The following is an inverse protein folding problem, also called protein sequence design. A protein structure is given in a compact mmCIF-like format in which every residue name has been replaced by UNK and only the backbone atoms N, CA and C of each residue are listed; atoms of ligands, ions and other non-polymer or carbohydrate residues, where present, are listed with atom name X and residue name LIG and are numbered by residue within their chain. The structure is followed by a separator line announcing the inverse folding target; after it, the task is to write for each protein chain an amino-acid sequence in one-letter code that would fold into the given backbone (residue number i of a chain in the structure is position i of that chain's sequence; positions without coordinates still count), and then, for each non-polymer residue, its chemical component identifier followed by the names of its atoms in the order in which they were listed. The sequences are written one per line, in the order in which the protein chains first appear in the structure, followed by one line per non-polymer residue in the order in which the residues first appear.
data_IF_224568946918
#
_entry.id   IF_224568946918
#
_cell.length_a   1.000
_cell.length_b   1.000
_cell.length_c   1.000
_cell.angle_alpha   90.00
_cell.angle_beta   90.00
_cell.angle_gamma   90.00
#
_symmetry.space_group_name_H-M   'P 1'
#
loop_
_entity.id
_entity.type
_entity.pdbx_description
1 polymer ?
#
# COMPACT_ATOMS: atom_id res chain seq x y z
N UNK A 1 -17.61 6.91 -6.64
CA UNK A 1 -17.38 6.81 -4.98
C UNK A 1 -15.81 6.10 -4.60
N UNK A 2 -15.19 7.10 -3.99
CA UNK A 2 -13.64 6.19 -3.89
C UNK A 2 -13.53 5.29 -2.74
N UNK A 3 -12.70 4.58 -2.89
CA UNK A 3 -12.63 3.15 -1.59
C UNK A 3 -11.37 3.85 -0.91
N UNK A 4 -10.97 3.66 0.41
CA UNK A 4 -9.99 4.11 1.36
C UNK A 4 -9.85 3.05 2.22
N UNK A 5 -8.59 2.51 1.67
CA UNK A 5 -8.08 1.06 2.74
C UNK A 5 -7.37 1.97 3.65
N UNK A 6 -6.94 0.98 4.94
CA UNK A 6 -6.27 1.37 6.31
C UNK A 6 -5.37 0.13 6.18
N UNK A 7 -4.26 0.48 6.91
CA UNK A 7 -3.12 -0.75 6.45
C UNK A 7 -1.98 -0.35 7.86
N UNK A 8 -2.44 -1.04 9.03
CA UNK A 8 -1.08 -0.88 9.88
C UNK A 8 0.45 -1.17 10.00
N UNK A 9 0.83 -0.31 9.91
CA UNK A 9 2.22 0.02 9.48
C UNK A 9 3.12 -0.36 10.42
N UNK A 10 2.85 -0.16 11.72
CA UNK A 10 3.32 0.00 13.12
C UNK A 10 4.65 -0.52 13.07
N UNK A 11 5.99 -0.02 13.33
CA UNK A 11 7.17 -0.38 13.49
C UNK A 11 8.00 -0.40 12.41
N UNK A 12 7.32 0.14 10.92
CA UNK A 12 8.12 0.23 9.44
C UNK A 12 8.59 1.46 9.33
N UNK A 13 9.43 2.03 8.67
CA UNK A 13 9.59 3.40 8.66
C UNK A 13 8.77 3.65 7.05
N UNK A 14 8.47 4.66 6.43
CA UNK A 14 8.05 5.07 5.66
C UNK A 14 8.82 4.09 3.98
N UNK A 15 10.16 4.66 3.95
CA UNK A 15 11.12 4.39 3.03
C UNK A 15 11.00 2.70 3.62
N UNK A 16 11.25 2.16 4.40
CA UNK A 16 10.69 0.42 4.31
C UNK A 16 9.37 -0.54 3.96
N UNK A 17 8.55 0.38 3.49
CA UNK A 17 7.02 0.22 2.94
C UNK A 17 7.32 0.39 1.30
N UNK A 18 6.49 -0.94 0.94
CA UNK A 18 6.46 -0.91 -0.31
C UNK A 18 4.98 -1.17 -0.90
N UNK A 19 4.43 -0.29 -1.78
CA UNK A 19 3.41 -0.59 -1.94
C UNK A 19 3.02 -0.67 -3.24
N UNK A 20 2.55 -1.92 -4.32
CA UNK A 20 2.54 -2.14 -5.84
C UNK A 20 0.95 -2.33 -5.91
N UNK A 21 0.51 -2.00 -7.41
CA UNK A 21 -0.57 -2.38 -7.67
C UNK A 21 -0.12 -3.57 -8.61
N UNK A 22 -0.44 -4.97 -8.57
CA UNK A 22 -0.40 -6.23 -9.53
C UNK A 22 -1.69 -6.68 -9.68
N UNK A 23 -1.95 -6.62 -11.23
CA UNK A 23 -3.50 -6.81 -11.59
C UNK A 23 -4.39 -6.21 -11.09
N UNK A 24 -5.21 -6.88 -10.58
CA UNK A 24 -6.28 -6.78 -9.84
C UNK A 24 -6.09 -6.48 -8.04
N UNK A 25 -5.36 -6.72 -7.26
CA UNK A 25 -4.80 -6.76 -6.35
C UNK A 25 -3.40 -5.83 -6.14
N UNK A 26 -3.76 -4.77 -5.01
CA UNK A 26 -2.67 -4.12 -3.98
C UNK A 26 -1.91 -4.75 -2.64
N UNK A 27 -0.51 -4.82 -3.19
CA UNK A 27 0.33 -5.38 -2.43
C UNK A 27 0.92 -4.34 -1.61
N UNK A 28 0.61 -4.70 -0.78
CA UNK A 28 1.31 -3.94 0.77
C UNK A 28 2.49 -4.61 1.82
N UNK A 29 3.91 -4.43 1.52
CA UNK A 29 4.68 -4.64 2.48
C UNK A 29 5.92 -4.03 2.88
N UNK A 30 6.41 -4.51 3.93
CA UNK A 30 7.24 -4.17 4.73
C UNK A 30 8.08 -4.55 5.00
N UNK A 31 9.71 -4.15 4.68
CA UNK A 31 11.31 -5.17 4.84
C UNK A 31 12.11 -4.17 5.69
N UNK A 32 12.25 -4.07 7.22
CA UNK A 32 13.15 -3.61 7.72
C UNK A 32 14.51 -3.97 6.88
N UNK A 33 15.79 -2.42 7.06
CA UNK A 33 17.04 -2.85 6.53
C UNK A 33 17.34 -3.27 7.56
N UNK A 34 18.11 -4.40 8.05
CA UNK A 34 18.72 -5.17 8.75
C UNK A 34 20.52 -4.24 8.55
N UNK A 35 20.59 -3.83 9.28
CA UNK A 35 21.84 -3.07 9.81
C UNK A 35 23.10 -4.28 10.52
N UNK A 36 22.39 -5.11 10.79
CA UNK A 36 23.54 -6.08 11.81
C UNK A 36 23.69 -7.31 11.12
N UNK A 37 24.99 -8.11 11.25
CA UNK A 37 25.70 -9.28 10.53
C UNK A 37 25.40 -10.70 11.87
N UNK A 38 24.20 -10.21 12.82
CA UNK A 38 24.13 -11.69 13.63
C UNK A 38 22.59 -11.11 13.65
N UNK A 39 21.61 -12.48 13.56
CA UNK A 39 20.29 -12.89 13.42
C UNK A 39 19.27 -11.76 12.70
N UNK A 40 19.49 -12.42 11.39
CA UNK A 40 18.37 -11.77 10.39
C UNK A 40 16.93 -12.51 11.05
N UNK A 41 16.37 -11.94 11.65
CA UNK A 41 14.75 -11.50 12.45
C UNK A 41 14.23 -10.42 11.36
N UNK A 42 14.48 -10.86 9.93
CA UNK A 42 13.99 -10.13 9.11
C UNK A 42 12.34 -10.32 9.13
N UNK A 43 12.12 -9.72 10.48
CA UNK A 43 10.49 -9.17 9.97
C UNK A 43 9.85 -8.34 8.93
N UNK A 44 9.27 -9.35 8.23
CA UNK A 44 8.89 -8.90 6.79
C UNK A 44 6.90 -9.12 7.48
N UNK A 45 6.25 -8.36 6.55
CA UNK A 45 4.73 -8.66 6.66
C UNK A 45 4.35 -8.10 4.81
N UNK A 46 3.46 -8.81 4.49
CA UNK A 46 2.75 -8.80 3.20
C UNK A 46 1.36 -8.68 3.66
N UNK A 47 0.65 -7.61 2.98
CA UNK A 47 -0.77 -7.91 2.74
C UNK A 47 -1.42 -7.52 1.15
N UNK A 48 -2.31 -8.35 0.83
CA UNK A 48 -2.34 -8.47 -0.20
C UNK A 48 -4.01 -7.96 0.08
N UNK A 49 -4.73 -7.44 -1.27
CA UNK A 49 -5.98 -6.66 -0.86
C UNK A 49 -6.41 -6.73 -2.35
N UNK A 50 -7.59 -7.37 -2.96
CA UNK A 50 -8.45 -7.44 -3.68
C UNK A 50 -9.39 -6.07 -4.26
N UNK A 51 -9.21 -5.85 -5.10
CA UNK A 51 -9.32 -4.34 -5.48
C UNK A 51 -10.80 -4.87 -6.08
N UNK A 52 -11.93 -3.54 -6.43
CA UNK A 52 -12.80 -3.09 -7.31
C UNK A 52 -12.81 -3.04 -8.26
N UNK A 53 -12.96 -3.27 -9.96
CA UNK A 53 -13.29 -3.50 -10.92
C UNK A 53 -13.28 -2.06 -11.42
N UNK A 54 -12.91 -1.17 -12.28
CA UNK A 54 -12.88 0.15 -12.31
C UNK A 54 -12.14 1.08 -11.79
N UNK A 55 -11.33 0.46 -11.36
CA UNK A 55 -10.22 1.30 -10.07
C UNK A 55 -9.12 2.57 -11.14
N UNK A 56 -9.02 3.81 -10.96
CA UNK A 56 -8.54 3.90 -11.58
C UNK A 56 -6.82 4.51 -10.88
N UNK A 57 -6.21 3.12 -11.76
CA UNK A 57 -5.10 2.98 -11.44
C UNK A 57 -4.02 3.55 -11.56
N UNK A 58 -4.12 5.25 -11.93
CA UNK A 58 -2.89 6.05 -12.38
C UNK A 58 -2.98 7.12 -11.50
N UNK A 59 -4.36 7.23 -10.68
CA UNK A 59 -4.42 8.01 -9.41
C UNK A 59 -4.39 7.66 -8.26
N UNK A 60 -4.38 6.61 -8.21
CA UNK A 60 -3.99 5.85 -6.83
C UNK A 60 -3.13 6.42 -5.85
N UNK A 61 -3.24 7.11 -4.86
CA UNK A 61 -2.31 7.62 -3.28
C UNK A 61 -2.14 6.80 -2.23
N UNK A 62 -0.86 7.25 -1.30
CA UNK A 62 -0.72 6.37 -0.32
C UNK A 62 -0.39 7.30 0.42
N UNK A 63 -0.49 7.50 1.79
CA UNK A 63 0.52 7.88 3.02
C UNK A 63 0.28 7.46 4.41
N UNK A 64 1.69 7.60 4.41
CA UNK A 64 1.56 6.95 5.85
C UNK A 64 1.55 8.21 7.03
N UNK A 65 0.13 7.83 8.19
CA UNK A 65 0.54 8.95 9.28
C UNK A 65 0.84 8.69 10.50
N UNK A 66 0.93 9.88 11.04
CA UNK A 66 2.02 9.72 12.36
C UNK A 66 1.84 8.33 13.67
N UNK A 67 0.53 7.99 13.63
CA UNK A 67 0.30 7.21 14.46
C UNK A 67 0.24 5.33 13.73
N UNK A 68 1.20 5.67 12.17
CA UNK A 68 1.98 4.25 12.13
C UNK A 68 0.87 3.91 10.68
N UNK A 69 0.01 4.53 10.94
CA UNK A 69 -1.39 3.59 9.75
C UNK A 69 -1.42 4.13 8.23
N UNK A 70 -0.87 3.38 7.37
CA UNK A 70 -0.45 3.41 5.82
C UNK A 70 -1.95 4.05 5.56
N UNK A 71 -2.72 4.73 4.77
CA UNK A 71 -3.86 5.61 3.90
C UNK A 71 -3.75 4.97 2.70
N UNK A 72 -4.62 4.61 1.93
CA UNK A 72 -3.91 4.09 0.60
C UNK A 72 -5.61 4.73 -0.21
N UNK A 73 -5.92 5.64 -0.95
CA UNK A 73 -7.21 6.39 -1.68
C UNK A 73 -7.03 5.49 -2.79
N UNK A 74 -8.01 4.79 -3.49
CA UNK A 74 -8.69 4.43 -4.48
C UNK A 74 -9.26 4.80 -5.21
N UNK A 75 -9.21 5.87 -6.13
CA UNK A 75 -10.87 6.27 -6.56
C UNK A 75 -11.24 5.21 -8.38
N UNK A 76 -12.41 5.65 -8.55
CA UNK A 76 -12.70 4.67 -9.41
C UNK A 76 -12.16 5.75 -10.89
N UNK A 77 -12.67 4.76 -11.84
CA UNK A 77 -12.30 5.49 -13.43
C UNK A 77 -14.20 6.47 -13.68
N UNK A 78 -13.67 7.19 -13.26
CA UNK A 78 -14.87 8.28 -14.17
C UNK A 78 -15.08 8.34 -15.47
N UNK A 79 -16.11 7.19 -15.88
CA UNK A 79 -16.60 7.14 -17.60
C UNK A 79 -16.68 8.35 -18.54
N UNK A 80 -16.94 9.24 -18.02
CA UNK A 80 -16.98 10.51 -18.15
C UNK A 80 -16.42 11.20 -19.01
N UNK A 81 -14.96 10.78 -18.92
CA UNK A 81 -13.76 10.84 -19.64
C UNK A 81 -13.19 10.62 -21.25
N UNK A 82 -14.44 9.71 -21.31
CA UNK A 82 -14.42 8.85 -23.04
C UNK A 82 -15.46 9.30 -24.12
N UNK A 83 -16.20 10.02 -23.80
CA UNK A 83 -17.71 10.21 -24.60
C UNK A 83 -17.50 11.86 -25.47
#
# INVERSE_FOLDING_TARGET
SNSLLKVDTRGYEPDELTVRLLDDNLLVQGRKKSSSSKSTDSKQFGQSIRLPDGIDKYNVTSQVMDDGMLFIEIPLINSSMYR
#
